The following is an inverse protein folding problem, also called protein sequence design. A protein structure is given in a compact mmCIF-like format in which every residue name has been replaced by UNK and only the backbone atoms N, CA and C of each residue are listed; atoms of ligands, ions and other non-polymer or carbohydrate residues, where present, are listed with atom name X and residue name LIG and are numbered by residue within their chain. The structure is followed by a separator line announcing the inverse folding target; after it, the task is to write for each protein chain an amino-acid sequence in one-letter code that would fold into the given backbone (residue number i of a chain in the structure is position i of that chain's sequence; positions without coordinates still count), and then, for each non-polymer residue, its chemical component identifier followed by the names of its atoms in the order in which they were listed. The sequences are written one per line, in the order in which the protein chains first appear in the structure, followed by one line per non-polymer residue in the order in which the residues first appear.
data_IF_944434118053
#
_entry.id   IF_944434118053
#
_cell.length_a   1.000
_cell.length_b   1.000
_cell.length_c   1.000
_cell.angle_alpha   90.00
_cell.angle_beta   90.00
_cell.angle_gamma   90.00
#
_symmetry.space_group_name_H-M   'P 1'
#
loop_
_entity.id
_entity.type
_entity.pdbx_description
1 polymer ?
#
# COMPACT_ATOMS: atom_id res chain seq x y z
N UNK A 1 0.45 14.09 -4.87
CA UNK A 1 1.33 15.04 -6.15
C UNK A 1 0.60 16.23 -5.49
N UNK A 2 -0.10 17.06 -4.91
CA UNK A 2 0.00 18.35 -4.43
C UNK A 2 0.59 18.80 -3.47
N UNK A 3 0.54 17.43 -2.38
CA UNK A 3 1.63 17.84 -1.12
C UNK A 3 2.76 17.62 -1.43
N UNK A 4 3.49 16.52 -2.37
CA UNK A 4 5.07 16.89 -2.83
C UNK A 4 5.46 18.60 -3.15
N UNK A 5 4.66 18.71 -3.73
CA UNK A 5 4.81 19.93 -4.36
C UNK A 5 4.79 21.10 -3.41
N UNK A 6 4.07 21.06 -2.62
CA UNK A 6 4.28 22.11 -1.45
C UNK A 6 5.45 22.08 -0.90
N UNK A 7 5.86 20.47 -0.57
CA UNK A 7 7.33 20.80 0.43
C UNK A 7 8.37 20.85 -0.54
N UNK A 8 8.79 21.13 -1.74
CA UNK A 8 9.84 21.50 -2.50
C UNK A 8 9.47 22.99 -2.51
N UNK A 9 8.32 23.63 -2.72
CA UNK A 9 8.07 25.01 -2.53
C UNK A 9 8.78 25.40 -1.07
N UNK A 10 8.55 24.89 -0.54
CA UNK A 10 8.72 25.75 0.68
C UNK A 10 10.40 25.26 0.57
N UNK A 11 10.88 24.69 0.39
CA UNK A 11 12.53 24.31 0.44
C UNK A 11 13.11 25.48 -0.79
N UNK A 12 12.43 25.62 -1.78
CA UNK A 12 12.44 27.30 -2.39
C UNK A 12 12.67 28.22 -1.91
N UNK A 13 11.68 28.39 -0.73
CA UNK A 13 11.47 29.72 -0.10
C UNK A 13 12.64 30.07 0.93
N UNK A 14 13.12 28.77 1.54
CA UNK A 14 14.30 28.64 2.40
C UNK A 14 15.96 29.10 1.49
N UNK A 15 15.92 28.51 0.15
CA UNK A 15 17.42 28.83 -0.48
C UNK A 15 16.84 29.70 -2.10
N UNK A 16 16.41 31.00 -1.99
CA UNK A 16 16.22 31.31 -3.24
C UNK A 16 16.83 31.61 -4.45
N UNK A 17 18.59 31.67 -3.99
CA UNK A 17 19.05 31.25 -5.16
C UNK A 17 20.07 30.34 -5.62
N UNK A 18 19.30 29.06 -5.34
CA UNK A 18 19.89 27.32 -5.52
C UNK A 18 19.62 27.19 -6.60
N UNK A 19 20.54 26.30 -6.96
CA UNK A 19 20.20 25.67 -8.28
C UNK A 19 19.34 24.80 -7.86
N UNK A 20 18.37 23.48 -8.88
CA UNK A 20 17.50 22.49 -8.51
C UNK A 20 18.49 21.37 -8.19
N UNK A 21 19.93 21.29 -8.25
CA UNK A 21 20.79 19.90 -7.42
C UNK A 21 20.90 20.10 -5.89
N UNK A 22 21.00 21.18 -5.56
CA UNK A 22 21.27 21.79 -4.62
C UNK A 22 19.69 21.57 -3.53
N UNK A 23 18.62 22.29 -3.93
CA UNK A 23 16.99 22.38 -3.69
C UNK A 23 17.07 20.81 -3.14
N UNK A 24 17.35 19.40 -4.12
CA UNK A 24 17.12 18.08 -3.83
C UNK A 24 17.88 17.08 -2.80
N UNK A 25 19.15 18.10 -2.38
CA UNK A 25 20.36 17.80 -1.07
C UNK A 25 19.52 18.63 -0.17
N UNK A 26 18.96 19.72 -0.25
CA UNK A 26 18.28 20.45 1.15
C UNK A 26 16.86 20.13 1.11
N UNK A 27 16.04 19.28 0.23
CA UNK A 27 14.96 19.02 0.42
C UNK A 27 14.71 17.68 1.60
N UNK A 28 16.24 16.71 1.28
CA UNK A 28 15.61 15.30 1.84
C UNK A 28 16.82 15.97 3.75
N UNK A 29 17.70 16.66 3.43
CA UNK A 29 18.53 16.93 4.58
C UNK A 29 17.26 17.77 4.99
N UNK A 30 16.68 18.47 5.00
CA UNK A 30 15.58 19.30 5.83
C UNK A 30 14.57 18.45 6.64
N UNK A 31 13.89 17.84 5.42
CA UNK A 31 12.93 16.91 5.79
C UNK A 31 13.18 15.47 6.61
N UNK A 32 14.32 15.14 6.28
CA UNK A 32 14.91 14.41 7.21
C UNK A 32 14.91 14.24 9.04
N UNK A 33 14.88 15.56 9.81
CA UNK A 33 15.52 15.92 10.15
C UNK A 33 14.22 17.13 10.76
N UNK A 34 13.04 18.05 10.13
CA UNK A 34 12.27 17.91 10.25
C UNK A 34 11.64 17.79 11.73
N UNK A 35 11.00 18.49 12.57
CA UNK A 35 10.11 17.89 13.74
C UNK A 35 8.93 18.28 13.57
N UNK A 36 8.40 16.54 12.74
CA UNK A 36 6.81 16.99 12.57
C UNK A 36 6.49 16.14 13.96
N UNK A 37 5.57 16.83 14.57
CA UNK A 37 4.01 17.16 13.31
C UNK A 37 4.27 18.36 13.57
N UNK A 38 5.52 19.50 13.09
CA UNK A 38 5.37 20.48 12.80
C UNK A 38 4.52 21.03 11.28
N UNK A 39 3.80 21.82 11.07
CA UNK A 39 3.27 21.85 10.02
C UNK A 39 4.47 22.76 9.04
N UNK A 40 4.13 22.16 8.07
CA UNK A 40 4.87 23.12 6.45
C UNK A 40 3.99 24.00 6.07
N UNK A 41 4.69 25.06 6.15
CA UNK A 41 3.19 26.29 5.89
C UNK A 41 4.54 26.61 4.18
N UNK A 42 3.67 27.20 3.49
CA UNK A 42 3.89 28.51 2.68
C UNK A 42 3.55 29.64 2.52
N UNK A 43 3.02 29.95 3.29
CA UNK A 43 2.57 31.48 4.03
C UNK A 43 1.78 31.13 5.29
N UNK A 44 1.38 32.43 5.77
CA UNK A 44 0.83 32.78 7.25
C UNK A 44 -0.89 31.98 6.50
N UNK A 45 -1.44 31.43 7.76
CA UNK A 45 -2.56 30.90 7.14
C UNK A 45 -3.70 31.98 7.60
N UNK A 46 -4.18 32.50 6.92
CA UNK A 46 -5.39 34.10 6.64
C UNK A 46 -6.85 33.14 7.27
N UNK A 47 -7.13 34.36 7.74
CA UNK A 47 -8.62 34.10 8.31
C UNK A 47 -9.32 34.57 6.86
N UNK A 48 -10.50 34.17 6.29
CA UNK A 48 -11.49 34.24 5.71
C UNK A 48 -13.16 34.84 6.29
N UNK A 49 -13.70 35.63 4.95
CA UNK A 49 -14.94 35.93 5.47
C UNK A 49 -15.91 34.65 6.00
N UNK A 50 -15.61 33.47 5.22
CA UNK A 50 -17.01 32.74 5.21
C UNK A 50 -16.36 31.90 6.37
N UNK A 51 -17.71 31.28 7.44
CA UNK A 51 -17.71 30.54 8.28
C UNK A 51 -17.50 28.87 8.23
N UNK A 52 -15.62 28.96 7.32
CA UNK A 52 -15.66 27.47 6.97
C UNK A 52 -14.54 26.80 7.85
N UNK A 53 -14.01 25.53 7.77
CA UNK A 53 -13.42 25.29 8.78
C UNK A 53 -11.92 25.56 8.19
N UNK A 54 -10.70 26.00 8.95
CA UNK A 54 -9.49 26.45 8.78
C UNK A 54 -8.53 25.42 9.30
N UNK A 55 -7.93 24.79 8.76
CA UNK A 55 -6.66 24.16 9.51
C UNK A 55 -6.40 24.41 10.95
N UNK A 56 -6.73 24.35 12.60
CA UNK A 56 -6.18 24.25 13.19
C UNK A 56 -5.68 23.52 14.64
N UNK A 57 -4.78 22.88 14.90
CA UNK A 57 -4.42 21.92 15.56
C UNK A 57 -4.66 22.51 17.30
N UNK A 58 -4.74 23.58 17.44
CA UNK A 58 -5.59 23.98 19.07
C UNK A 58 -6.79 24.00 19.14
N UNK A 59 -7.60 24.29 18.27
CA UNK A 59 -9.20 24.32 18.32
C UNK A 59 -9.58 22.31 17.76
N UNK A 60 -9.16 22.21 16.67
CA UNK A 60 -9.87 20.61 16.03
C UNK A 60 -8.98 19.38 16.33
N UNK A 61 -9.49 18.84 17.26
CA UNK A 61 -8.05 17.54 17.21
C UNK A 61 -8.37 16.28 16.35
N UNK A 62 -8.94 16.18 15.20
CA UNK A 62 -8.60 15.84 13.92
C UNK A 62 -7.42 16.62 13.62
N UNK A 63 -7.36 17.66 13.71
CA UNK A 63 -5.77 18.35 12.80
C UNK A 63 -4.97 17.96 13.90
N UNK A 64 -5.06 17.99 15.02
CA UNK A 64 -3.88 17.98 16.15
C UNK A 64 -3.20 16.24 15.95
N UNK A 65 -4.12 15.04 15.55
CA UNK A 65 -3.88 13.96 14.85
C UNK A 65 -2.75 13.78 13.74
N UNK A 66 -2.99 14.57 13.10
CA UNK A 66 -1.90 14.70 11.80
C UNK A 66 -0.33 14.61 12.45
N UNK A 67 0.18 13.72 10.94
CA UNK A 67 1.17 13.39 11.46
C UNK A 67 2.65 14.25 11.24
N UNK A 68 1.94 14.40 9.56
CA UNK A 68 3.32 14.65 8.90
C UNK A 68 2.37 16.12 8.20
N UNK A 69 1.75 16.97 8.59
CA UNK A 69 0.37 18.31 8.01
C UNK A 69 1.44 19.10 7.26
N UNK A 70 0.95 19.45 6.04
CA UNK A 70 1.54 19.84 4.93
C UNK A 70 -0.09 20.57 4.31
N UNK A 71 0.34 22.09 4.57
CA UNK A 71 -0.91 22.50 4.78
C UNK A 71 -1.33 23.68 3.68
N UNK A 72 -2.32 23.37 2.79
CA UNK A 72 -2.65 24.30 1.59
C UNK A 72 -2.83 25.83 1.88
N UNK A 73 -2.18 26.64 0.76
CA UNK A 73 -2.06 28.04 1.51
C UNK A 73 -3.25 28.76 0.45
N UNK A 74 -3.89 28.44 -0.29
CA UNK A 74 -5.40 29.01 -0.60
C UNK A 74 -6.24 28.85 0.56
N UNK A 75 -7.32 29.75 0.53
CA UNK A 75 -8.20 29.67 1.95
C UNK A 75 -9.33 28.70 1.33
N UNK A 76 -9.90 27.91 2.00
CA UNK A 76 -9.49 28.07 3.19
C UNK A 76 -8.49 26.51 3.42
N UNK A 77 -7.37 26.80 3.96
CA UNK A 77 -6.46 26.09 4.37
C UNK A 77 -6.76 24.80 5.01
N UNK A 78 -6.22 23.91 4.19
CA UNK A 78 -6.74 22.52 4.92
C UNK A 78 -5.22 21.75 4.89
N UNK A 79 -5.08 20.26 5.56
CA UNK A 79 -4.25 19.36 5.42
C UNK A 79 -4.26 18.33 3.91
N UNK A 80 -3.18 18.93 3.10
CA UNK A 80 -3.44 17.86 2.42
C UNK A 80 -2.50 16.38 2.49
N UNK A 81 -1.97 16.22 3.83
CA UNK A 81 -1.42 15.10 4.57
C UNK A 81 -2.16 14.13 5.36
N UNK A 82 -3.38 14.46 5.64
CA UNK A 82 -4.26 13.81 6.66
C UNK A 82 -4.42 12.42 6.19
N UNK A 83 -3.79 11.85 5.19
CA UNK A 83 -4.21 10.69 5.42
C UNK A 83 -2.93 9.86 5.77
N UNK A 84 -1.79 10.24 5.95
CA UNK A 84 -0.57 9.57 6.56
C UNK A 84 -1.19 8.86 7.65
N UNK A 85 -0.17 7.84 7.77
CA UNK A 85 -0.56 6.44 9.26
C UNK A 85 0.96 7.21 10.13
N UNK A 86 0.83 5.71 10.85
CA UNK A 86 2.14 5.58 11.69
C UNK A 86 3.30 4.93 10.79
N UNK A 87 2.72 4.06 10.01
CA UNK A 87 3.30 3.11 9.29
C UNK A 87 4.12 3.76 8.17
N UNK A 88 3.20 4.57 7.26
CA UNK A 88 3.41 5.32 6.16
C UNK A 88 4.51 6.41 6.61
N UNK A 89 4.21 7.23 7.41
CA UNK A 89 5.08 8.30 8.07
C UNK A 89 6.78 7.44 8.89
N UNK A 90 6.56 6.33 9.21
CA UNK A 90 7.85 5.78 8.96
C UNK A 90 8.54 5.15 8.17
N UNK A 91 7.88 4.77 6.73
CA UNK A 91 8.41 4.89 5.94
C UNK A 91 8.89 5.85 5.03
N UNK A 92 7.96 7.06 4.66
CA UNK A 92 8.64 8.14 4.37
C UNK A 92 10.11 8.76 4.93
N UNK A 93 9.93 8.78 6.69
CA UNK A 93 11.13 8.78 7.49
C UNK A 93 11.90 8.31 7.14
N UNK A 94 11.88 6.88 6.65
CA UNK A 94 13.38 6.23 5.98
C UNK A 94 13.66 6.51 4.77
N UNK A 95 13.16 6.92 3.67
CA UNK A 95 13.27 7.12 2.51
C UNK A 95 14.17 8.63 2.49
N UNK A 96 13.59 9.33 3.74
CA UNK A 96 14.16 10.57 3.71
C UNK A 96 15.79 10.72 3.53
N UNK A 97 15.81 9.89 4.83
CA UNK A 97 17.07 9.46 5.27
C UNK A 97 17.59 8.31 4.21
N UNK A 98 17.70 7.84 3.81
CA UNK A 98 18.09 6.95 2.60
C UNK A 98 18.50 8.10 1.20
N UNK A 99 17.54 9.11 0.84
CA UNK A 99 17.53 10.08 -0.21
C UNK A 99 19.05 11.04 0.41
N UNK A 100 18.82 11.63 2.07
CA UNK A 100 20.37 12.37 2.55
C UNK A 100 21.14 11.79 2.41
N UNK A 101 21.65 10.55 2.84
CA UNK A 101 22.89 9.99 2.57
C UNK A 101 23.07 9.52 1.17
N UNK A 102 22.41 9.31 0.81
CA UNK A 102 22.79 9.19 -0.92
C UNK A 102 23.14 10.94 -1.67
N UNK A 103 22.46 11.92 -1.50
CA UNK A 103 22.49 13.26 -1.41
C UNK A 103 24.19 13.26 -1.54
N UNK A 104 24.34 12.93 -0.19
CA UNK A 104 25.80 13.18 0.38
C UNK A 104 27.05 12.45 -0.56
N UNK A 105 26.45 11.26 -0.68
CA UNK A 105 27.56 10.35 -1.46
C UNK A 105 27.56 10.82 -2.87
N UNK A 106 26.71 11.55 -3.91
CA UNK A 106 26.43 12.15 -5.06
C UNK A 106 27.58 13.17 -4.87
N UNK A 107 27.38 14.57 -3.39
CA UNK A 107 28.18 15.58 -3.53
C UNK A 107 29.61 15.03 -3.62
N UNK A 108 29.96 13.88 -3.00
CA UNK A 108 31.21 13.56 -2.51
C UNK A 108 31.73 13.07 -3.68
N UNK A 109 30.98 12.47 -4.68
CA UNK A 109 31.21 11.71 -6.15
C UNK A 109 31.55 10.24 -6.03
N UNK A 110 30.89 9.94 -5.09
CA UNK A 110 30.71 8.17 -4.71
C UNK A 110 29.47 8.01 -5.63
N UNK A 111 28.73 8.55 -5.76
CA UNK A 111 27.63 7.95 -6.36
C UNK A 111 26.64 9.02 -7.35
N UNK A 112 25.67 8.52 -7.92
CA UNK A 112 25.46 9.49 -9.32
C UNK A 112 23.67 9.24 -9.24
N UNK A 113 23.01 10.50 -9.85
CA UNK A 113 21.27 10.54 -9.82
C UNK A 113 21.20 9.07 -9.95
N UNK A 114 21.22 8.78 -11.11
CA UNK A 114 20.47 6.95 -10.89
C UNK A 114 20.24 6.19 -9.61
N UNK A 115 21.61 6.86 -9.16
CA UNK A 115 21.28 5.76 -7.53
C UNK A 115 20.26 6.59 -6.61
N UNK A 116 19.83 7.57 -6.51
CA UNK A 116 18.84 8.26 -6.03
C UNK A 116 17.21 7.71 -6.43
N UNK A 117 16.86 7.30 -7.61
CA UNK A 117 16.46 6.97 -8.66
C UNK A 117 15.89 5.71 -8.57
N UNK A 118 16.90 5.11 -8.49
CA UNK A 118 16.42 3.40 -8.26
C UNK A 118 14.94 3.06 -7.92
N UNK A 119 14.75 2.18 -8.36
CA UNK A 119 13.27 1.40 -7.88
C UNK A 119 13.80 0.98 -6.74
N UNK A 120 12.47 0.98 -6.08
CA UNK A 120 12.17 0.52 -4.27
C UNK A 120 12.28 -1.11 -4.72
N UNK A 121 12.30 -1.59 -3.59
CA UNK A 121 12.61 -3.14 -3.19
C UNK A 121 11.03 -3.97 -2.38
N UNK A 122 10.08 -3.21 -2.43
CA UNK A 122 8.99 -3.36 -1.98
C UNK A 122 8.49 -5.38 -1.85
N UNK A 123 8.49 -5.43 -2.68
CA UNK A 123 8.46 -6.87 -2.68
C UNK A 123 9.68 -8.09 -2.43
N UNK A 124 10.92 -7.29 -2.23
CA UNK A 124 11.98 -8.03 -1.53
C UNK A 124 11.94 -8.01 0.31
N UNK A 125 11.75 -6.55 0.28
CA UNK A 125 11.84 -5.90 1.76
C UNK A 125 11.12 -7.14 2.79
N UNK A 126 10.23 -7.23 2.55
CA UNK A 126 9.10 -8.31 3.42
C UNK A 126 9.04 -9.89 3.38
N UNK A 127 8.80 -10.26 4.74
CA UNK A 127 8.63 -11.74 4.92
C UNK A 127 7.21 -11.94 4.44
N UNK A 128 6.55 -11.44 4.64
CA UNK A 128 5.04 -11.46 4.99
C UNK A 128 4.50 -10.21 3.94
N UNK A 129 3.18 -10.49 3.11
CA UNK A 129 2.47 -9.53 2.50
C UNK A 129 0.71 -9.72 2.82
N UNK A 130 0.26 -8.54 3.05
CA UNK A 130 -1.65 -8.73 2.76
C UNK A 130 -1.63 -8.32 1.49
N UNK A 131 -2.32 -9.02 0.78
CA UNK A 131 -2.98 -9.11 -0.66
C UNK A 131 -4.34 -9.12 -0.42
N UNK A 132 -4.86 -7.99 -0.49
CA UNK A 132 -6.30 -7.76 -0.38
C UNK A 132 -6.66 -7.70 -1.65
N UNK A 133 -7.84 -8.70 -2.56
CA UNK A 133 -8.54 -8.94 -3.67
C UNK A 133 -10.07 -8.56 -3.81
N UNK A 134 -10.22 -7.09 -4.72
CA UNK A 134 -11.52 -6.83 -4.65
C UNK A 134 -12.04 -7.57 -5.80
N UNK A 135 -13.10 -8.24 -6.31
CA UNK A 135 -13.56 -8.59 -7.10
C UNK A 135 -14.91 -8.52 -7.98
N UNK A 136 -15.25 -8.58 -9.05
CA UNK A 136 -16.76 -8.09 -9.47
C UNK A 136 -16.99 -8.95 -10.69
N UNK A 137 -18.23 -9.38 -10.45
CA UNK A 137 -18.54 -10.61 -11.71
C UNK A 137 -20.00 -10.04 -12.24
N UNK A 138 -19.43 -8.83 -13.14
CA UNK A 138 -19.96 -7.85 -13.61
C UNK A 138 -19.45 -6.84 -14.55
N UNK A 139 -19.60 -6.02 -15.56
CA UNK A 139 -19.07 -4.91 -16.74
C UNK A 139 -17.80 -4.32 -15.76
N UNK A 140 -16.68 -3.87 -16.25
CA UNK A 140 -15.86 -2.92 -15.74
C UNK A 140 -16.28 -1.82 -15.38
N UNK A 141 -17.47 -1.15 -15.25
CA UNK A 141 -18.10 0.31 -15.00
C UNK A 141 -18.05 -0.12 -13.11
N UNK A 142 -19.06 -1.23 -12.98
CA UNK A 142 -19.46 -1.77 -11.98
C UNK A 142 -18.20 -2.57 -10.84
N UNK A 143 -17.17 -2.73 -11.59
CA UNK A 143 -15.85 -3.16 -10.86
C UNK A 143 -15.35 -1.38 -10.96
N UNK A 144 -15.03 -0.67 -11.07
CA UNK A 144 -14.24 0.60 -10.95
C UNK A 144 -14.54 1.35 -10.03
N UNK A 145 -16.23 1.29 -9.92
CA UNK A 145 -16.87 2.02 -8.57
C UNK A 145 -16.10 1.27 -7.26
N UNK A 146 -16.40 -0.57 -7.41
CA UNK A 146 -16.46 -1.22 -6.33
C UNK A 146 -14.60 -1.43 -5.62
N UNK A 147 -13.68 -1.59 -6.70
CA UNK A 147 -12.58 -1.48 -6.31
C UNK A 147 -12.01 -0.32 -5.99
N UNK A 148 -12.04 0.64 -6.74
CA UNK A 148 -11.94 2.33 -6.25
C UNK A 148 -12.66 2.79 -5.08
N UNK A 149 -13.71 2.25 -4.48
CA UNK A 149 -14.24 1.78 -2.82
C UNK A 149 -13.65 1.21 -1.84
N UNK A 150 -13.31 -0.10 -2.44
CA UNK A 150 -12.27 -0.54 -1.32
C UNK A 150 -10.71 0.01 -1.15
N UNK A 151 -10.13 0.36 -2.48
CA UNK A 151 -8.77 1.34 -2.43
C UNK A 151 -8.57 2.44 -1.48
N UNK A 152 -10.26 3.57 -1.70
CA UNK A 152 -10.48 4.48 -1.25
C UNK A 152 -10.05 4.14 0.87
N UNK A 153 -10.55 2.56 1.44
CA UNK A 153 -10.77 2.24 2.65
C UNK A 153 -9.36 1.63 3.22
N UNK A 154 -8.27 1.30 2.05
CA UNK A 154 -7.43 0.52 2.36
C UNK A 154 -6.75 0.76 3.43
N UNK A 155 -6.44 2.52 4.04
CA UNK A 155 -5.47 3.01 4.81
C UNK A 155 -6.16 2.10 6.03
N UNK A 156 -7.86 2.27 6.21
CA UNK A 156 -8.14 2.15 7.57
C UNK A 156 -7.60 0.83 7.60
N UNK A 157 -7.78 -0.24 7.07
CA UNK A 157 -6.83 -1.48 7.33
C UNK A 157 -5.69 -0.94 7.66
N UNK A 158 -5.07 -0.85 7.24
CA UNK A 158 -3.02 -0.26 7.64
C UNK A 158 -3.48 0.70 9.26
N UNK A 159 -4.58 1.44 9.57
CA UNK A 159 -4.36 2.38 10.60
C UNK A 159 -4.86 0.79 12.09
N UNK A 160 -5.86 0.19 11.31
CA UNK A 160 -5.99 -1.14 12.26
C UNK A 160 -4.67 -1.95 12.76
N UNK A 161 -4.36 -2.78 11.75
CA UNK A 161 -2.77 -3.20 11.04
C UNK A 161 -2.05 -2.81 12.29
N UNK A 162 -1.54 -1.36 12.15
CA UNK A 162 -0.63 -0.71 13.12
C UNK A 162 -0.06 -0.94 14.82
N UNK A 163 -1.91 -0.86 14.97
CA UNK A 163 -2.50 -1.18 16.46
C UNK A 163 -2.03 -2.90 16.96
N UNK A 164 -2.19 -3.71 15.98
CA UNK A 164 -2.19 -5.06 16.33
C UNK A 164 -0.51 -5.50 17.15
N UNK A 165 -0.75 -5.62 18.30
CA UNK A 165 0.46 -6.36 18.68
C UNK A 165 1.46 -7.41 18.12
N UNK A 166 2.69 -7.11 17.36
CA UNK A 166 3.91 -7.59 16.82
C UNK A 166 4.19 -6.91 15.54
N UNK A 167 2.89 -6.29 15.25
CA UNK A 167 3.01 -5.41 13.83
C UNK A 167 3.76 -4.06 14.46
N UNK A 168 5.27 -4.48 13.18
CA UNK A 168 5.71 -3.00 13.51
C UNK A 168 5.62 -1.92 12.65
N UNK A 169 5.24 -2.30 11.63
CA UNK A 169 5.14 -1.85 10.22
C UNK A 169 4.26 -2.34 9.59
N UNK A 170 3.26 -2.03 9.08
CA UNK A 170 2.28 -2.00 7.97
C UNK A 170 1.99 -1.05 7.18
N UNK A 171 3.05 -1.93 5.53
CA UNK A 171 3.18 -0.84 4.37
C UNK A 171 2.63 -1.30 3.51
N UNK A 172 1.39 -0.33 3.36
CA UNK A 172 0.71 0.00 1.76
C UNK A 172 1.44 -0.06 0.64
N UNK A 173 1.37 -0.83 -0.59
CA UNK A 173 2.17 -0.46 -1.74
C UNK A 173 1.13 0.37 -2.01
N UNK A 174 1.83 1.71 -3.14
CA UNK A 174 1.31 2.38 -3.86
C UNK A 174 0.24 2.48 -5.11
N UNK A 175 0.49 1.38 -5.81
CA UNK A 175 0.05 0.80 -6.92
C UNK A 175 -1.05 -0.09 -6.70
N UNK A 176 -2.01 -0.15 -7.47
CA UNK A 176 -3.03 -1.85 -7.70
C UNK A 176 -2.35 -2.43 -9.01
N UNK A 177 -2.76 -3.71 -8.99
CA UNK A 177 -2.56 -4.63 -10.20
C UNK A 177 -4.39 -4.77 -10.55
N UNK A 178 -4.74 -4.75 -11.47
CA UNK A 178 -6.02 -5.04 -11.97
C UNK A 178 -6.03 -6.24 -13.66
N UNK A 179 -6.41 -7.00 -13.31
CA UNK A 179 -6.82 -8.07 -14.77
C UNK A 179 -8.66 -8.34 -14.53
N UNK A 180 -8.97 -8.59 -15.79
CA UNK A 180 -10.51 -9.11 -16.36
C UNK A 180 -10.03 -10.27 -16.72
N UNK A 181 -11.07 -11.09 -16.83
CA UNK A 181 -11.09 -12.08 -17.32
C UNK A 181 -12.65 -12.95 -17.48
N UNK A 182 -12.55 -13.62 -18.65
CA UNK A 182 -13.56 -14.56 -18.78
C UNK A 182 -13.55 -15.88 -18.20
N UNK A 183 -14.68 -16.39 -17.55
CA UNK A 183 -15.00 -17.70 -16.88
C UNK A 183 -16.10 -18.66 -17.79
N UNK A 184 -16.21 -19.85 -17.95
CA UNK A 184 -17.53 -20.79 -18.35
C UNK A 184 -18.38 -20.22 -17.20
N UNK A 185 -17.92 -20.33 -15.76
CA UNK A 185 -19.31 -20.86 -14.99
C UNK A 185 -19.38 -19.54 -13.74
N UNK A 186 -19.83 -19.41 -12.61
CA UNK A 186 -19.40 -18.58 -11.45
C UNK A 186 -18.91 -19.94 -10.47
N UNK A 187 -18.84 -20.95 -11.02
CA UNK A 187 -17.56 -21.74 -9.67
C UNK A 187 -16.33 -22.02 -10.67
N UNK A 188 -16.00 -21.57 -11.67
CA UNK A 188 -14.59 -21.09 -12.26
C UNK A 188 -14.28 -19.53 -11.61
N UNK A 189 -15.10 -18.58 -11.80
CA UNK A 189 -15.08 -17.33 -11.45
C UNK A 189 -14.45 -17.47 -10.05
N UNK A 190 -15.74 -17.92 -8.81
CA UNK A 190 -15.28 -17.98 -7.52
C UNK A 190 -13.69 -18.92 -7.49
N UNK A 191 -13.23 -20.06 -8.09
CA UNK A 191 -11.98 -20.51 -8.07
C UNK A 191 -10.78 -19.47 -7.82
N UNK A 192 -10.96 -18.85 -9.10
CA UNK A 192 -10.21 -17.48 -9.60
C UNK A 192 -10.21 -16.68 -8.44
N UNK A 193 -11.27 -15.83 -7.88
CA UNK A 193 -11.34 -15.14 -6.58
C UNK A 193 -10.34 -16.04 -5.55
N UNK A 194 -10.54 -16.82 -5.38
CA UNK A 194 -10.12 -17.70 -3.93
C UNK A 194 -8.73 -18.23 -4.30
N UNK A 195 -7.95 -18.18 -5.44
CA UNK A 195 -6.62 -18.07 -5.68
C UNK A 195 -5.54 -16.95 -6.48
N UNK A 196 -6.54 -16.33 -6.56
CA UNK A 196 -5.61 -15.17 -6.81
C UNK A 196 -5.24 -13.88 -6.35
N UNK A 197 -4.22 -13.94 -6.40
CA UNK A 197 -2.83 -13.28 -5.74
C UNK A 197 -2.20 -13.58 -4.55
N UNK A 198 -2.10 -15.18 -5.28
CA UNK A 198 -1.23 -15.99 -5.13
C UNK A 198 -0.32 -16.65 -6.49
N UNK A 199 0.64 -17.40 -6.06
CA UNK A 199 1.45 -18.12 -7.35
C UNK A 199 0.67 -19.34 -8.08
N UNK A 200 -0.22 -19.77 -6.94
CA UNK A 200 -1.04 -20.53 -7.26
C UNK A 200 -2.38 -19.99 -8.31
N UNK A 201 -3.04 -19.07 -8.02
CA UNK A 201 -3.51 -18.09 -8.89
C UNK A 201 -3.74 -17.66 -10.30
N UNK A 202 -2.07 -17.86 -10.16
CA UNK A 202 -1.49 -17.39 -11.68
C UNK A 202 -1.26 -18.38 -12.77
N UNK A 203 -1.25 -20.06 -11.78
CA UNK A 203 -1.19 -20.72 -13.11
C UNK A 203 -2.93 -21.19 -13.44
N UNK A 204 -3.78 -20.68 -12.20
CA UNK A 204 -5.26 -20.94 -12.51
C UNK A 204 -5.39 -20.32 -13.95
N UNK A 205 -5.18 -18.65 -13.89
CA UNK A 205 -5.57 -17.51 -14.30
C UNK A 205 -4.66 -17.56 -16.01
N UNK A 206 -3.71 -18.31 -16.10
CA UNK A 206 -3.15 -18.48 -17.32
C UNK A 206 -3.55 -19.02 -18.36
N UNK A 207 -4.63 -20.18 -18.66
CA UNK A 207 -5.38 -20.50 -19.41
C UNK A 207 -6.98 -19.81 -19.69
N UNK A 208 -7.19 -18.38 -19.05
CA UNK A 208 -8.47 -17.69 -19.38
C UNK A 208 -7.47 -16.56 -19.89
N UNK A 209 -8.95 -16.40 -21.18
CA UNK A 209 -9.38 -15.10 -21.86
C UNK A 209 -9.12 -14.12 -21.13
N UNK A 210 -8.40 -12.79 -21.65
CA UNK A 210 -8.70 -11.95 -20.97
C UNK A 210 -9.85 -10.67 -21.51
N UNK A 211 -10.39 -10.05 -20.33
CA UNK A 211 -10.83 -8.71 -20.95
C UNK A 211 -10.75 -7.59 -21.69
N UNK A 212 -8.93 -7.93 -22.33
CA UNK A 212 -8.38 -7.04 -23.16
C UNK A 212 -8.70 -7.94 -24.95
N UNK A 213 -9.08 -8.79 -24.55
CA UNK A 213 -9.55 -9.83 -26.26
C UNK A 213 -9.90 -8.90 -26.70
N UNK A 214 -9.64 -9.45 -28.41
CA UNK A 214 -10.46 -8.76 -29.46
C UNK A 214 -11.87 -9.26 -29.42
N UNK A 215 -11.96 -10.10 -29.47
CA UNK A 215 -13.64 -11.03 -28.98
C UNK A 215 -13.96 -11.12 -27.67
N UNK A 216 -14.16 -9.80 -26.89
CA UNK A 216 -14.70 -9.48 -25.66
C UNK A 216 -16.26 -9.69 -26.47
N UNK A 217 -16.84 -9.38 -27.15
CA UNK A 217 -18.44 -8.73 -27.04
C UNK A 217 -19.06 -10.57 -27.39
N UNK A 218 -18.45 -11.36 -27.95
CA UNK A 218 -18.87 -12.93 -28.26
C UNK A 218 -18.93 -13.16 -26.62
N UNK A 219 -17.79 -13.36 -26.18
CA UNK A 219 -17.65 -13.96 -24.68
C UNK A 219 -18.53 -13.20 -23.81
N UNK A 220 -18.96 -12.45 -23.64
CA UNK A 220 -19.55 -11.23 -22.72
C UNK A 220 -20.88 -12.10 -22.56
N UNK A 221 -21.49 -12.87 -24.07
CA UNK A 221 -22.88 -13.48 -24.14
C UNK A 221 -22.95 -14.76 -23.39
N UNK A 222 -21.30 -15.46 -23.56
CA UNK A 222 -21.94 -17.10 -22.98
C UNK A 222 -21.17 -17.01 -21.78
N UNK A 223 -20.01 -16.51 -20.99
CA UNK A 223 -19.17 -16.74 -20.08
C UNK A 223 -19.63 -15.14 -19.24
N UNK A 224 -19.21 -15.67 -18.14
CA UNK A 224 -19.41 -14.83 -16.81
C UNK A 224 -17.85 -13.61 -17.21
N UNK A 225 -17.92 -12.58 -17.10
CA UNK A 225 -16.97 -11.74 -16.74
C UNK A 225 -16.96 -11.57 -15.45
N UNK A 226 -15.39 -11.13 -15.09
CA UNK A 226 -15.04 -11.38 -14.26
C UNK A 226 -13.93 -10.19 -14.07
N UNK A 227 -13.87 -9.02 -12.84
CA UNK A 227 -12.54 -8.30 -13.13
C UNK A 227 -11.89 -8.27 -11.41
N UNK A 228 -10.79 -8.10 -11.28
CA UNK A 228 -10.31 -8.36 -10.17
C UNK A 228 -8.83 -6.74 -10.23
N UNK A 229 -9.18 -6.57 -8.84
CA UNK A 229 -7.77 -5.55 -8.58
C UNK A 229 -7.36 -6.11 -7.22
N UNK A 230 -6.07 -5.75 -7.43
CA UNK A 230 -5.17 -6.51 -5.85
C UNK A 230 -4.09 -5.37 -5.38
N UNK A 231 -4.34 -5.64 -4.20
CA UNK A 231 -3.44 -4.09 -3.34
C UNK A 231 -2.68 -4.92 -2.60
N UNK A 232 -1.75 -4.52 -2.15
CA UNK A 232 -0.16 -5.28 -1.33
C UNK A 232 -0.27 -4.19 -0.06
N UNK A 233 0.08 -4.79 1.04
CA UNK A 233 0.25 -4.23 2.21
C UNK A 233 1.65 -5.24 2.89
N UNK A 234 3.02 -4.72 2.59
CA UNK A 234 4.07 -5.42 3.38
C UNK A 234 3.82 -5.40 4.81
N UNK A 235 4.45 -6.41 5.93
CA UNK A 235 4.00 -6.47 7.11
C UNK A 235 5.67 -6.94 7.73
N UNK A 236 6.03 -5.94 8.01
CA UNK A 236 7.30 -5.78 9.34
C UNK A 236 6.78 -5.99 10.39
N UNK A 237 6.95 -8.05 11.14
CA UNK A 237 6.48 -8.22 12.37
C UNK A 237 7.89 -8.48 13.43
N UNK A 238 7.32 -8.08 14.70
CA UNK A 238 8.47 -7.83 15.61
C UNK A 238 8.12 -9.20 16.90
N UNK A 239 8.31 -10.66 16.80
CA UNK A 239 7.45 -11.45 17.75
C UNK A 239 8.65 -11.74 18.77
N UNK A 240 9.47 -10.58 19.45
CA UNK A 240 9.97 -11.08 20.68
C UNK A 240 9.32 -11.26 21.85
N UNK A 241 8.16 -10.99 22.17
CA UNK A 241 7.37 -11.10 23.17
C UNK A 241 6.23 -12.81 23.22
N UNK A 242 7.19 -13.69 22.83
CA UNK A 242 6.62 -14.83 23.17
C UNK A 242 5.34 -15.67 22.22
N UNK A 243 4.54 -14.84 21.79
CA UNK A 243 3.43 -15.10 20.57
C UNK A 243 4.39 -15.91 19.75
N UNK A 244 3.87 -16.61 18.85
CA UNK A 244 4.38 -17.36 17.78
C UNK A 244 3.51 -17.18 16.53
N UNK A 245 2.57 -16.42 16.85
CA UNK A 245 0.97 -16.21 15.64
C UNK A 245 0.85 -15.11 15.88
N UNK A 246 0.51 -14.13 14.81
CA UNK A 246 0.10 -12.41 14.28
C UNK A 246 -1.19 -13.07 14.31
N UNK A 247 -2.03 -12.61 15.31
CA UNK A 247 -3.75 -12.51 15.11
C UNK A 247 -3.65 -11.38 14.12
N UNK A 248 -4.05 -11.16 12.94
CA UNK A 248 -5.07 -10.17 12.33
C UNK A 248 -6.26 -10.52 11.92
N UNK A 249 -7.24 -11.43 12.48
CA UNK A 249 -8.21 -11.53 11.87
C UNK A 249 -9.89 -10.72 12.32
N UNK A 250 -9.55 -9.97 13.62
CA UNK A 250 -9.74 -9.01 13.89
C UNK A 250 -10.00 -7.55 13.10
N UNK A 251 -8.95 -7.11 12.85
CA UNK A 251 -8.69 -6.09 11.66
C UNK A 251 -9.26 -6.36 10.62
N UNK A 252 -8.90 -7.44 9.69
CA UNK A 252 -9.40 -8.02 9.11
C UNK A 252 -11.06 -8.39 8.46
N UNK A 253 -11.90 -8.47 9.74
CA UNK A 253 -13.57 -8.53 9.70
C UNK A 253 -13.88 -7.23 9.91
N UNK A 254 -13.05 -6.19 10.38
CA UNK A 254 -13.73 -4.94 10.33
C UNK A 254 -13.69 -4.60 9.10
N UNK A 255 -12.82 -4.42 8.85
CA UNK A 255 -12.22 -3.93 6.97
C UNK A 255 -13.22 -4.77 5.74
N UNK A 256 -13.51 -5.64 6.26
CA UNK A 256 -14.94 -6.68 5.61
C UNK A 256 -15.89 -6.08 5.71
N UNK A 257 -16.30 -5.94 6.77
CA UNK A 257 -17.36 -5.47 7.33
C UNK A 257 -17.51 -3.74 6.66
N UNK A 258 -16.81 -2.80 6.66
CA UNK A 258 -16.23 -1.50 6.19
C UNK A 258 -16.99 -1.35 4.83
N UNK A 259 -16.36 -2.59 3.84
CA UNK A 259 -16.30 -2.79 2.52
C UNK A 259 -17.68 -3.63 2.16
N UNK A 260 -18.36 -3.86 2.99
CA UNK A 260 -19.82 -4.43 2.93
C UNK A 260 -21.05 -3.63 3.31
N UNK A 261 -20.15 -2.86 3.75
CA UNK A 261 -21.38 -1.47 4.28
C UNK A 261 -21.68 -0.71 3.55
N UNK A 262 -21.00 -0.64 2.39
CA UNK A 262 -20.78 0.12 0.86
C UNK A 262 -22.66 0.00 0.27
N UNK A 263 -23.40 1.29 0.69
CA UNK A 263 -24.47 0.77 -0.11
C UNK A 263 -25.00 0.43 -1.44
N UNK A 264 -24.28 0.20 -2.23
CA UNK A 264 -24.37 -0.36 -3.55
C UNK A 264 -23.77 -1.97 -3.70
N UNK A 265 -23.41 -2.87 -2.49
CA UNK A 265 -22.32 -4.04 -2.20
C UNK A 265 -23.46 -4.95 -2.44
N UNK A 266 -23.56 -5.49 -3.56
CA UNK A 266 -24.30 -6.89 -4.03
C UNK A 266 -23.28 -7.85 -3.94
N UNK A 267 -23.85 -9.18 -3.02
CA UNK A 267 -23.03 -10.13 -2.65
C UNK A 267 -22.67 -10.91 -3.64
N UNK A 268 -24.03 -11.30 -4.74
CA UNK A 268 -23.37 -12.44 -5.81
C UNK A 268 -22.27 -11.82 -6.82
N UNK A 269 -22.55 -10.23 -7.09
CA UNK A 269 -21.29 -9.82 -7.62
C UNK A 269 -20.05 -9.47 -7.21
N UNK A 270 -20.18 -8.86 -5.76
CA UNK A 270 -18.80 -8.36 -5.37
C UNK A 270 -18.14 -9.13 -3.91
N UNK A 271 -17.39 -9.48 -4.46
CA UNK A 271 -16.53 -10.15 -3.63
C UNK A 271 -14.96 -9.45 -3.29
N UNK A 272 -15.13 -9.81 -1.69
CA UNK A 272 -13.65 -9.35 -1.41
C UNK A 272 -12.61 -10.45 -0.91
N UNK A 273 -11.29 -10.47 -0.82
CA UNK A 273 -10.61 -11.59 -0.31
C UNK A 273 -9.79 -10.69 0.94
N UNK A 274 -8.85 -11.29 1.59
CA UNK A 274 -7.59 -10.74 2.43
C UNK A 274 -6.75 -12.20 2.63
N UNK A 275 -5.71 -12.59 2.01
CA UNK A 275 -4.49 -13.35 2.04
C UNK A 275 -3.31 -12.80 2.53
N UNK A 276 -3.24 -13.93 3.41
CA UNK A 276 -1.37 -13.49 4.31
C UNK A 276 -0.47 -14.38 2.81
N UNK A 277 0.14 -13.85 2.39
CA UNK A 277 1.33 -14.24 1.14
C UNK A 277 2.53 -14.07 1.45
N UNK A 278 3.33 -15.55 1.58
CA UNK A 278 4.65 -15.22 1.71
C UNK A 278 5.46 -14.52 0.59
N UNK A 279 6.41 -13.81 0.73
CA UNK A 279 7.48 -13.21 -0.17
C UNK A 279 7.93 -14.08 -1.22
N UNK A 280 8.03 -15.72 -1.14
CA UNK A 280 7.99 -16.47 -2.11
C UNK A 280 7.39 -17.10 -2.79
N UNK A 281 5.78 -16.61 -2.77
CA UNK A 281 4.77 -17.24 -2.88
C UNK A 281 3.67 -15.92 -3.34
N UNK A 282 4.35 -14.72 -3.71
CA UNK A 282 3.85 -13.14 -4.43
C UNK A 282 3.77 -13.98 -5.68
N UNK A 283 2.91 -13.56 -6.77
CA UNK A 283 3.03 -13.73 -8.11
C UNK A 283 3.32 -13.02 -9.26
N UNK A 284 4.17 -13.38 -10.03
CA UNK A 284 5.40 -12.97 -10.70
C UNK A 284 5.29 -11.38 -11.54
N UNK A 285 3.81 -10.92 -11.64
CA UNK A 285 3.62 -9.63 -12.15
C UNK A 285 4.01 -8.52 -11.19
N UNK A 286 4.70 -8.79 -10.00
CA UNK A 286 4.50 -7.90 -8.78
C UNK A 286 6.22 -7.54 -9.00
N UNK A 287 6.57 -8.34 -10.23
CA UNK A 287 8.51 -7.95 -10.50
C UNK A 287 8.08 -7.54 -12.07
N UNK A 288 9.39 -6.93 -12.16
CA UNK A 288 9.23 -6.22 -13.14
C UNK A 288 10.79 -7.03 -14.37
N UNK A 289 10.72 -6.31 -15.45
CA UNK A 289 11.64 -6.82 -16.31
C UNK A 289 13.25 -6.94 -15.17
N UNK A 290 13.81 -8.07 -15.33
CA UNK A 290 15.26 -8.48 -14.79
C UNK A 290 15.11 -8.53 -12.94
N UNK A 291 14.05 -8.41 -12.57
CA UNK A 291 13.32 -8.85 -11.06
C UNK A 291 13.28 -10.29 -11.04
N UNK A 292 13.62 -11.00 -10.30
CA UNK A 292 13.14 -12.17 -10.01
C UNK A 292 12.30 -12.72 -8.33
N UNK A 293 12.01 -13.68 -8.39
CA UNK A 293 11.15 -13.55 -7.07
C UNK A 293 11.97 -14.06 -6.72
N UNK A 294 12.15 -14.18 -4.96
CA UNK A 294 13.48 -14.18 -4.09
C UNK A 294 12.62 -15.97 -4.12
N UNK A 295 14.00 -17.71 -4.07
CA UNK A 295 13.42 -18.32 -3.84
C UNK A 295 13.23 -18.70 -2.43
N UNK A 296 12.38 -19.58 -2.30
CA UNK A 296 12.09 -20.22 -0.80
C UNK A 296 13.58 -21.19 -0.27
N UNK A 297 13.79 -20.75 0.84
CA UNK A 297 15.14 -21.33 1.64
C UNK A 297 14.94 -22.82 1.69
N UNK A 298 16.20 -23.19 1.29
CA UNK A 298 16.38 -24.89 1.34
C UNK A 298 16.43 -24.94 2.87
N UNK A 299 15.51 -26.07 3.10
CA UNK A 299 15.42 -26.73 4.30
C UNK A 299 16.70 -27.69 5.00
N UNK A 300 17.44 -26.77 5.43
CA UNK A 300 18.60 -27.30 6.09
C UNK A 300 18.42 -29.03 6.66
N UNK A 301 18.77 -29.74 6.16
CA UNK A 301 18.72 -31.38 7.00
C UNK A 301 19.31 -30.87 8.41
N UNK A 302 18.16 -31.10 9.35
CA UNK A 302 18.62 -31.03 10.65
C UNK A 302 19.76 -32.11 11.14
N UNK A 303 20.85 -32.46 11.64
CA UNK A 303 21.47 -33.19 12.27
C UNK A 303 20.95 -33.07 13.63
N UNK A 304 20.59 -34.44 14.01
CA UNK A 304 20.28 -34.21 15.10
C UNK A 304 21.46 -34.30 16.41
N UNK A 305 21.13 -33.10 16.98
CA UNK A 305 21.35 -32.31 18.34
C UNK A 305 20.95 -31.10 18.39
N UNK A 306 21.08 -30.68 18.98
CA UNK A 306 19.82 -29.21 19.62
C UNK A 306 18.70 -29.02 19.59
N UNK A 307 18.04 -29.18 20.35
CA UNK A 307 16.80 -29.03 20.58
C UNK A 307 16.60 -27.13 21.10
N UNK A 308 16.69 -26.57 19.91
CA UNK A 308 16.03 -25.12 19.78
C UNK A 308 15.23 -24.63 18.70
N UNK A 309 13.93 -24.00 19.11
CA UNK A 309 13.02 -23.24 18.63
C UNK A 309 12.64 -23.90 16.91
N UNK A 310 11.47 -24.34 16.66
CA UNK A 310 10.37 -24.19 15.87
C UNK A 310 9.96 -23.05 15.47
N UNK A 311 9.87 -23.16 14.17
CA UNK A 311 9.41 -21.91 12.90
C UNK A 311 7.36 -21.85 13.28
N UNK A 312 6.96 -20.91 12.98
CA UNK A 312 5.85 -20.18 13.00
C UNK A 312 5.19 -20.84 11.88
N UNK A 313 4.21 -21.60 11.92
CA UNK A 313 3.50 -22.11 10.97
C UNK A 313 2.33 -20.88 10.68
N UNK A 314 1.97 -20.66 9.52
CA UNK A 314 0.42 -19.97 9.15
C UNK A 314 -0.23 -21.05 8.85
N UNK A 315 -1.79 -20.28 9.31
CA UNK A 315 -2.65 -21.10 8.52
C UNK A 315 -3.62 -20.44 8.26
N UNK A 316 -4.24 -20.72 7.72
CA UNK A 316 -5.64 -20.44 6.70
C UNK A 316 -6.03 -18.89 6.15
N UNK A 317 -6.14 -18.87 5.08
CA UNK A 317 -6.81 -17.86 3.83
C UNK A 317 -8.20 -17.59 4.96
N UNK A 318 -7.97 -15.99 5.76
CA UNK A 318 -9.26 -15.86 6.39
C UNK A 318 -11.46 -15.59 5.21
N UNK A 319 -11.50 -16.88 4.96
CA UNK A 319 -12.58 -17.14 4.03
C UNK A 319 -13.79 -16.29 5.31
N UNK A 320 -14.15 -15.12 5.10
CA UNK A 320 -15.45 -15.03 6.00
C UNK A 320 -16.49 -15.32 4.74
N UNK A 321 -17.60 -16.17 5.38
CA UNK A 321 -18.57 -16.54 5.23
C UNK A 321 -19.45 -15.40 4.84
#
# INVERSE_FOLDING_TARGET
IRDRAMLVARICQLYPNAVSAVIVEKFFQIYSQWSWPQPVLLKQIEDGPLQVRVWNPRLYQQDRQHRMPVITPAYPSMCATHNITASTQKVIMEEFKRGMNIMQDIVAGRKTWSDLLERHEFFHKYKFYLCIVAATQSNYEEHLQFSGMVESKLRLLVQKLETVEGVELAHPYVKAFDSGYFCQDEAEAQNVVNSYGTLQGEEITKNLKSSDDEEKSELEKTKVELHLTKMFIGLKIDLQKGDKKLDIQHPCAEFFNICKSWPSFDTSKHHIQIKNVKLYDLPNEVYVEGETRPAKPAKRKRTAKNEVQKRPKSTGAVIAK
#
